data_IF_276363846564
#
_entry.id   IF_276363846564
#
_cell.length_a   1.000
_cell.length_b   1.000
_cell.length_c   1.000
_cell.angle_alpha   90.00
_cell.angle_beta   90.00
_cell.angle_gamma   90.00
#
_symmetry.space_group_name_H-M   'P 1'
#
loop_
_entity.id
_entity.type
_entity.pdbx_description
1 polymer ?
#
# COMPACT_ATOMS: atom_id res chain seq x y z
N UNK A 1 -4.36 4.14 11.83
CA UNK A 1 -5.37 3.95 10.79
C UNK A 1 -4.53 2.71 9.49
N UNK A 2 -3.63 3.09 9.74
CA UNK A 2 -2.54 2.36 8.74
C UNK A 2 -3.17 0.71 9.43
N UNK A 3 -2.80 -0.07 7.94
CA UNK A 3 -3.07 -1.47 8.12
C UNK A 3 -2.15 -1.84 9.11
N UNK A 4 -0.59 -1.57 9.44
CA UNK A 4 0.38 -2.12 10.37
C UNK A 4 0.00 -1.97 11.59
N UNK A 5 -0.82 -0.82 12.01
CA UNK A 5 -1.79 -0.59 12.89
C UNK A 5 -2.74 -1.61 13.49
N UNK A 6 -3.66 -1.62 12.96
CA UNK A 6 -4.40 -2.78 12.90
C UNK A 6 -4.11 -4.43 12.63
N UNK A 7 -2.87 -4.62 12.15
CA UNK A 7 -2.54 -6.22 12.44
C UNK A 7 -1.61 -6.21 13.59
N UNK A 8 -1.46 -5.34 14.18
CA UNK A 8 -0.34 -4.99 15.62
C UNK A 8 -1.61 -5.52 16.53
N UNK A 9 -2.79 -4.67 16.41
CA UNK A 9 -3.65 -4.81 17.87
C UNK A 9 -4.06 -6.10 17.07
N UNK A 10 -4.61 -6.54 16.02
CA UNK A 10 -5.18 -7.69 16.18
C UNK A 10 -4.05 -9.34 16.40
N UNK A 11 -2.91 -9.07 16.01
CA UNK A 11 -1.57 -9.91 16.94
C UNK A 11 -1.69 -9.58 18.78
N UNK A 12 -1.92 -9.08 19.10
CA UNK A 12 -2.53 -8.43 20.51
C UNK A 12 -3.17 -9.14 21.04
N UNK A 13 -4.38 -8.94 20.45
CA UNK A 13 -5.84 -9.44 20.60
C UNK A 13 -5.89 -10.90 20.63
N UNK A 14 -5.02 -11.52 19.78
CA UNK A 14 -4.65 -13.16 19.33
C UNK A 14 -4.22 -13.53 20.76
N UNK A 15 -3.09 -12.26 21.43
CA UNK A 15 -1.82 -12.62 22.88
C UNK A 15 -3.05 -12.38 24.08
N UNK A 16 -3.99 -12.14 24.20
CA UNK A 16 -5.03 -12.02 25.28
C UNK A 16 -5.74 -10.61 25.62
N UNK A 17 -4.85 -9.76 24.87
CA UNK A 17 -4.98 -8.15 25.11
C UNK A 17 -6.81 -8.14 24.57
N UNK A 18 -7.18 -6.70 25.36
CA UNK A 18 -8.31 -5.62 25.50
C UNK A 18 -8.26 -4.78 24.72
N UNK A 19 -8.47 -4.56 23.06
CA UNK A 19 -7.93 -3.65 22.15
C UNK A 19 -9.30 -3.36 21.31
N UNK A 20 -10.26 -2.35 21.81
CA UNK A 20 -11.56 -1.88 20.99
C UNK A 20 -10.88 -0.26 19.73
N UNK A 21 -11.27 -0.49 18.61
CA UNK A 21 -11.26 0.52 17.56
C UNK A 21 -10.12 0.52 16.79
N UNK A 22 -9.47 -0.57 16.45
CA UNK A 22 -8.15 -0.26 15.73
C UNK A 22 -8.92 -0.22 14.19
N UNK A 23 -7.85 0.71 13.21
CA UNK A 23 -8.23 1.15 12.48
C UNK A 23 -9.08 2.51 12.77
N UNK A 24 -9.82 2.77 13.22
CA UNK A 24 -10.51 3.92 13.47
C UNK A 24 -8.95 5.44 14.20
N UNK A 25 -10.07 6.68 14.24
CA UNK A 25 -9.28 7.82 14.76
C UNK A 25 -8.90 7.58 16.36
N UNK A 26 -9.91 6.66 17.21
CA UNK A 26 -9.90 6.35 18.47
C UNK A 26 -9.70 4.95 19.18
N UNK A 27 -8.19 4.69 19.60
CA UNK A 27 -8.69 3.01 19.95
C UNK A 27 -8.72 3.17 21.48
N UNK A 28 -8.81 2.12 22.09
CA UNK A 28 -9.16 2.01 23.62
C UNK A 28 -8.96 0.35 23.78
N UNK A 29 -8.12 0.74 24.76
CA UNK A 29 -6.92 -0.19 25.65
C UNK A 29 -7.22 -0.26 26.86
N UNK A 30 -8.24 -1.70 27.21
CA UNK A 30 -7.88 -2.07 28.61
C UNK A 30 -7.19 -2.58 29.24
N UNK A 31 -6.21 -2.35 30.65
CA UNK A 31 -4.86 -3.15 30.68
C UNK A 31 -5.67 -4.76 31.49
N UNK A 32 -4.84 -5.48 30.63
CA UNK A 32 -4.35 -7.21 31.36
C UNK A 32 -3.66 -7.47 31.89
N UNK A 33 -3.41 -8.35 33.09
CA UNK A 33 -2.66 -8.79 33.82
C UNK A 33 -1.61 -9.12 33.22
N UNK A 34 -1.54 -10.06 32.30
CA UNK A 34 -0.57 -11.08 31.26
C UNK A 34 -1.35 -11.47 29.77
N UNK A 35 -0.28 -10.95 29.13
CA UNK A 35 -0.10 -11.85 27.47
C UNK A 35 0.23 -13.34 27.53
N UNK A 36 -0.16 -14.36 26.62
CA UNK A 36 0.20 -15.34 26.52
C UNK A 36 0.84 -15.41 24.92
N UNK A 37 1.62 -16.01 24.43
CA UNK A 37 2.16 -16.70 23.25
C UNK A 37 0.85 -16.74 22.34
N UNK A 38 1.00 -16.46 20.81
CA UNK A 38 -0.25 -16.64 19.88
C UNK A 38 1.11 -16.52 18.65
N UNK A 39 0.12 -17.35 17.60
CA UNK A 39 0.92 -17.60 16.45
C UNK A 39 -0.01 -16.32 15.19
N UNK A 40 0.75 -15.65 14.94
CA UNK A 40 0.51 -14.50 14.09
C UNK A 40 0.69 -14.51 12.51
N UNK A 41 -0.39 -14.52 11.56
CA UNK A 41 0.42 -14.35 10.12
C UNK A 41 0.13 -13.00 10.07
N UNK A 42 1.89 -12.44 9.66
CA UNK A 42 2.63 -10.71 9.19
C UNK A 42 1.19 -10.70 7.53
N UNK A 43 1.13 -9.33 7.98
CA UNK A 43 0.46 -9.02 6.97
C UNK A 43 1.45 -8.63 5.79
N UNK A 44 0.91 -8.64 4.21
CA UNK A 44 1.72 -8.45 3.57
C UNK A 44 2.22 -7.09 2.82
N UNK A 45 3.91 -6.94 2.57
CA UNK A 45 4.48 -5.54 2.72
C UNK A 45 3.85 -5.10 1.40
N UNK A 46 2.87 -4.02 1.68
CA UNK A 46 2.25 -3.26 0.98
C UNK A 46 3.21 -2.47 -0.22
N UNK A 47 4.50 -1.77 0.72
CA UNK A 47 5.52 -1.06 -0.32
C UNK A 47 6.36 -1.96 -0.70
N UNK A 48 6.52 -3.08 -0.53
CA UNK A 48 7.32 -3.93 -1.17
C UNK A 48 6.57 -4.35 -2.68
N UNK A 49 4.91 -4.90 -2.49
CA UNK A 49 4.11 -5.18 -3.51
C UNK A 49 3.98 -3.38 -4.51
N UNK A 50 4.22 -2.46 -3.31
CA UNK A 50 3.66 -1.06 -4.64
C UNK A 50 4.85 -0.39 -5.31
N UNK A 51 6.11 -1.25 -4.73
CA UNK A 51 7.32 -0.64 -5.64
C UNK A 51 7.63 -1.67 -6.74
N UNK A 52 7.25 -3.30 -6.43
CA UNK A 52 7.25 -3.99 -7.69
C UNK A 52 6.26 -4.08 -9.06
N UNK A 53 4.75 -3.34 -8.46
CA UNK A 53 3.48 -3.24 -9.23
C UNK A 53 4.14 -1.58 -10.00
N UNK A 54 5.40 -0.61 -9.49
CA UNK A 54 6.33 0.75 -10.33
C UNK A 54 7.28 0.19 -10.82
N UNK A 55 7.78 -0.75 -10.74
CA UNK A 55 9.16 -1.10 -11.55
C UNK A 55 8.54 -2.23 -13.15
N UNK A 56 7.34 -2.31 -12.90
CA UNK A 56 6.41 -3.08 -14.11
C UNK A 56 6.25 -2.04 -14.83
N UNK A 57 5.14 -0.96 -14.15
CA UNK A 57 4.41 0.03 -14.85
C UNK A 57 6.02 1.00 -15.27
N UNK A 58 7.40 1.24 -14.75
CA UNK A 58 8.34 2.30 -15.56
C UNK A 58 8.86 1.32 -16.84
N UNK A 59 8.72 -0.48 -16.79
CA UNK A 59 9.65 -1.02 -17.74
C UNK A 59 7.89 -1.11 -18.91
N UNK A 60 7.20 -0.78 -18.37
CA UNK A 60 5.81 -1.10 -19.66
C UNK A 60 6.05 -2.41 -19.79
N UNK A 61 6.44 -3.75 -18.32
CA UNK A 61 5.96 -4.64 -18.54
C UNK A 61 4.67 -5.23 -17.96
N UNK A 62 4.52 -6.57 -17.67
CA UNK A 62 3.77 -7.14 -16.98
C UNK A 62 3.87 -7.99 -15.69
N UNK A 63 2.86 -7.62 -14.39
CA UNK A 63 3.82 -8.44 -13.00
C UNK A 63 2.76 -9.23 -12.59
N UNK A 64 2.47 -9.66 -11.57
CA UNK A 64 1.21 -10.12 -10.97
C UNK A 64 2.25 -10.28 -9.63
N UNK A 65 2.15 -9.66 -8.58
CA UNK A 65 2.55 -9.33 -7.16
C UNK A 65 1.48 -10.42 -6.28
N UNK A 66 1.81 -11.52 -5.81
CA UNK A 66 1.64 -12.68 -4.86
C UNK A 66 1.54 -12.18 -3.45
N UNK A 67 1.00 -12.62 -3.03
CA UNK A 67 0.41 -12.47 -1.15
C UNK A 67 0.75 -10.94 -0.89
N UNK A 68 -0.14 -10.41 -1.44
CA UNK A 68 -0.34 -9.13 -1.74
C UNK A 68 -1.62 -8.32 -1.67
N UNK A 69 -2.07 -7.40 -0.88
CA UNK A 69 -3.60 -7.13 -0.69
C UNK A 69 -3.69 -5.38 -1.09
N UNK A 70 -5.11 -5.89 -1.95
CA UNK A 70 -4.93 -4.41 -2.76
C UNK A 70 -5.68 -3.79 -1.89
N UNK A 71 -6.45 -4.30 -0.59
CA UNK A 71 -7.52 -3.04 0.15
C UNK A 71 -6.10 -2.43 0.92
N UNK A 72 -4.97 -2.09 0.78
CA UNK A 72 -4.01 -1.49 1.70
C UNK A 72 -3.26 -0.83 0.91
N UNK A 73 -3.54 -0.68 -0.45
CA UNK A 73 -2.97 0.31 -1.92
C UNK A 73 -3.95 0.95 -2.68
N UNK A 74 -5.42 1.13 -2.18
CA UNK A 74 -5.67 1.86 -3.37
C UNK A 74 -5.53 3.15 -3.68
N UNK A 75 -4.58 4.02 -3.09
CA UNK A 75 -4.36 5.28 -3.04
C UNK A 75 -3.27 5.05 -4.57
N UNK A 76 -2.14 4.11 -4.03
CA UNK A 76 -1.27 3.57 -5.11
C UNK A 76 -1.71 3.29 -6.44
N UNK A 77 -2.41 2.31 -6.22
CA UNK A 77 -3.31 1.19 -7.39
C UNK A 77 -3.59 2.53 -8.43
N UNK A 78 -4.79 3.64 -7.61
CA UNK A 78 -5.66 4.19 -8.33
C UNK A 78 -4.37 5.80 -9.26
N UNK A 79 -3.49 5.84 -8.58
CA UNK A 79 -1.91 6.41 -9.49
C UNK A 79 -1.70 5.81 -10.52
N UNK A 80 -1.45 4.33 -10.15
CA UNK A 80 -0.81 3.59 -11.34
C UNK A 80 -1.96 3.17 -12.86
N UNK A 81 -3.40 3.03 -12.28
CA UNK A 81 -4.02 3.49 -13.15
C UNK A 81 -4.09 4.73 -14.00
N UNK A 82 -4.06 5.88 -13.52
CA UNK A 82 -3.73 7.16 -13.82
C UNK A 82 -2.55 7.33 -14.83
N UNK A 83 -1.51 6.55 -14.86
CA UNK A 83 -0.45 6.32 -15.52
C UNK A 83 -0.76 5.42 -16.27
N UNK A 84 -1.50 4.60 -16.40
CA UNK A 84 -2.28 4.33 -17.70
C UNK A 84 -2.43 2.44 -17.39
N UNK A 85 -1.75 2.10 -15.92
CA UNK A 85 -2.05 0.58 -16.05
C UNK A 85 -2.92 -0.71 -15.97
N UNK A 86 -3.12 -1.19 -16.96
CA UNK A 86 -4.36 -1.84 -16.71
C UNK A 86 -4.12 -3.02 -15.33
N UNK A 87 -5.27 -2.77 -14.12
CA UNK A 87 -4.82 -3.72 -12.98
C UNK A 87 -6.03 -4.06 -12.83
N UNK A 88 -5.88 -5.92 -12.18
CA UNK A 88 -6.73 -6.36 -12.13
C UNK A 88 -6.55 -6.83 -10.94
N UNK A 89 -7.52 -7.09 -9.83
CA UNK A 89 -7.30 -7.70 -8.44
C UNK A 89 -7.26 -8.84 -8.32
N UNK A 90 -6.80 -9.91 -6.60
CA UNK A 90 -8.03 -10.87 -6.44
C UNK A 90 -7.80 -11.21 -4.97
N UNK A 91 -7.71 -12.39 -4.28
CA UNK A 91 -7.87 -12.39 -2.86
C UNK A 91 -6.45 -11.69 -2.21
N UNK A 92 -5.37 -12.39 -2.92
CA UNK A 92 -4.11 -12.63 -2.46
C UNK A 92 -3.19 -12.02 -3.52
N UNK A 93 -3.29 -11.55 -4.43
CA UNK A 93 -2.78 -10.98 -5.74
C UNK A 93 -2.99 -9.85 -6.12
N UNK A 94 -2.25 -8.81 -6.66
CA UNK A 94 -2.48 -8.08 -8.03
C UNK A 94 -1.54 -7.75 -9.20
N UNK A 95 -2.48 -7.95 -9.91
CA UNK A 95 -1.73 -8.14 -11.40
C UNK A 95 -1.75 -6.50 -12.52
N UNK A 96 -0.67 -6.46 -12.83
CA UNK A 96 -0.25 -4.48 -13.77
C UNK A 96 0.30 -5.23 -14.93
N UNK A 97 -0.61 -4.41 -16.05
CA UNK A 97 -0.27 -4.56 -17.27
C UNK A 97 -0.04 -3.28 -17.68
N UNK A 98 0.83 -2.86 -18.59
CA UNK A 98 1.34 -1.92 -18.83
C UNK A 98 1.22 -1.41 -20.55
N UNK A 99 1.32 -2.92 -21.43
CA UNK A 99 0.96 -3.33 -22.31
C UNK A 99 1.92 -2.92 -23.59
N UNK A 100 3.26 -2.68 -22.99
CA UNK A 100 4.44 -2.27 -23.90
C UNK A 100 4.16 -0.98 -23.67
N UNK A 101 3.14 -0.01 -22.83
CA UNK A 101 3.04 1.60 -23.07
C UNK A 101 3.53 2.23 -22.47
N UNK A 102 4.33 3.48 -22.49
CA UNK A 102 4.99 4.20 -21.88
C UNK A 102 3.98 4.88 -20.64
N UNK A 103 4.61 5.10 -19.53
CA UNK A 103 3.17 5.70 -18.31
C UNK A 103 3.30 7.15 -18.52
N UNK A 104 2.11 8.00 -18.03
CA UNK A 104 1.87 9.11 -18.31
C UNK A 104 2.34 9.91 -17.08
N UNK A 105 2.84 10.76 -16.55
CA UNK A 105 3.29 11.25 -15.31
C UNK A 105 1.71 11.54 -14.67
N UNK A 106 2.30 11.59 -13.58
CA UNK A 106 0.58 11.80 -12.41
C UNK A 106 1.35 12.56 -11.23
N UNK A 107 0.43 13.65 -10.90
CA UNK A 107 0.56 14.35 -9.82
C UNK A 107 0.42 13.75 -8.28
N UNK A 108 0.83 13.82 -7.57
CA UNK A 108 1.00 12.90 -5.87
C UNK A 108 0.73 14.38 -5.15
N UNK A 109 0.55 13.87 -3.54
CA UNK A 109 0.65 14.50 -2.72
C UNK A 109 0.25 13.47 -1.33
N UNK A 110 1.33 13.48 -1.02
CA UNK A 110 1.19 12.36 0.32
C UNK A 110 0.64 12.95 1.73
N UNK A 111 -0.01 12.52 2.22
CA UNK A 111 -0.99 12.22 3.49
C UNK A 111 -1.20 10.97 3.95
N UNK A 112 -1.96 10.89 5.77
CA UNK A 112 -1.64 9.45 6.39
C UNK A 112 -2.66 8.81 5.86
N UNK A 113 -2.60 7.55 5.87
CA UNK A 113 -3.64 6.65 5.69
C UNK A 113 -5.03 7.00 5.69
N UNK A 114 -5.80 6.28 5.07
CA UNK A 114 -5.67 5.96 3.32
C UNK A 114 -5.05 6.32 2.16
N UNK A 115 -5.04 8.03 2.75
CA UNK A 115 -4.31 8.59 1.42
C UNK A 115 -2.94 8.24 0.60
N UNK A 116 -2.00 8.46 0.02
CA UNK A 116 -0.87 8.08 -0.41
C UNK A 116 0.26 8.28 0.41
N UNK A 117 0.75 7.51 0.53
CA UNK A 117 1.99 6.73 1.44
C UNK A 117 3.03 7.62 0.94
N UNK A 118 4.37 8.41 2.21
CA UNK A 118 5.42 8.60 1.62
C UNK A 118 6.37 8.00 1.46
N UNK A 119 6.15 6.51 1.90
CA UNK A 119 7.07 5.46 1.34
C UNK A 119 6.88 5.22 0.16
N UNK A 120 5.78 5.27 -0.83
CA UNK A 120 5.40 5.17 -2.12
C UNK A 120 6.13 6.21 -2.89
N UNK A 121 6.08 7.56 -2.00
CA UNK A 121 6.63 8.98 -3.44
C UNK A 121 7.82 8.56 -4.40
N UNK A 122 8.85 8.18 -3.61
CA UNK A 122 10.22 8.03 -4.13
C UNK A 122 10.28 7.15 -5.48
N UNK A 123 9.48 6.00 -5.11
CA UNK A 123 9.14 5.05 -6.39
C UNK A 123 8.76 6.42 -7.31
N UNK A 124 7.35 6.52 -7.16
CA UNK A 124 6.82 7.12 -8.15
C UNK A 124 7.02 7.94 -9.16
N UNK A 125 7.87 9.10 -7.99
CA UNK A 125 8.76 10.28 -8.65
C UNK A 125 10.19 9.44 -10.00
N UNK A 126 10.47 8.15 -9.60
CA UNK A 126 11.05 7.43 -10.25
C UNK A 126 10.30 7.03 -11.63
N UNK A 127 8.91 6.54 -11.42
CA UNK A 127 7.66 6.47 -12.43
C UNK A 127 7.86 7.73 -13.53
N UNK A 128 7.64 8.79 -12.89
CA UNK A 128 7.66 10.03 -13.46
C UNK A 128 8.50 10.99 -14.26
N UNK A 129 9.91 10.42 -13.82
CA UNK A 129 11.09 10.60 -15.09
C UNK A 129 11.05 9.95 -15.93
N UNK A 130 10.58 8.74 -16.05
CA UNK A 130 10.58 7.97 -17.67
C UNK A 130 8.95 8.47 -18.41
N UNK A 131 7.93 8.94 -17.71
CA UNK A 131 6.52 9.21 -17.90
C UNK A 131 6.95 10.10 -19.41
N UNK A 132 4.98 9.92 -19.69
CA UNK A 132 4.80 11.24 -20.67
C UNK A 132 4.14 12.47 -19.96
N UNK A 133 4.76 13.87 -20.11
CA UNK A 133 3.83 14.69 -19.57
C UNK A 133 5.26 15.62 -18.39
N UNK A 134 4.05 16.74 -17.40
CA UNK A 134 4.84 16.70 -16.33
C UNK A 134 3.99 16.37 -15.16
N UNK A 135 4.44 16.30 -14.12
CA UNK A 135 3.68 16.13 -12.66
C UNK A 135 4.40 16.89 -11.37
N UNK A 136 3.87 17.20 -10.48
CA UNK A 136 4.36 17.97 -9.56
C UNK A 136 4.03 16.83 -8.52
N UNK A 137 4.84 16.40 -7.61
CA UNK A 137 4.81 15.72 -6.57
C UNK A 137 5.15 17.01 -5.18
N UNK A 138 4.09 16.79 -4.24
CA UNK A 138 4.19 17.40 -3.22
C UNK A 138 4.17 16.19 -1.54
N UNK A 139 5.36 16.88 -0.95
CA UNK A 139 5.52 15.98 0.55
C UNK A 139 4.82 16.90 1.60
N UNK A 140 4.31 15.93 2.07
CA UNK A 140 3.18 17.13 3.33
C UNK A 140 3.73 16.16 4.68
N UNK A 141 4.35 15.40 4.64
CA UNK A 141 4.73 14.45 6.05
C UNK A 141 6.12 14.40 6.87
#
# INVERSE_FOLDING_TARGET
QEPEVVDLAECLIGMGARIAGAGSNRIEIEGVERLHGHAHAVLPDRIETGTFLIAAAITGGRVIARNARASTLDAVLDKLEQAGAAISTGPDWIALDMAGRRPRAVDVATAPYPAFPTDMQAQLMALDCVAEGAAVITETI
#
